data_IF_505007619973
#
_entry.id   IF_505007619973
#
_cell.length_a   1.000
_cell.length_b   1.000
_cell.length_c   1.000
_cell.angle_alpha   90.00
_cell.angle_beta   90.00
_cell.angle_gamma   90.00
#
_symmetry.space_group_name_H-M   'P 1'
#
loop_
_entity.id
_entity.type
_entity.pdbx_description
1 polymer ?
#
# COMPACT_ATOMS: atom_id res chain seq x y z
N UNK A 1 -25.98 -43.64 -26.69
CA UNK A 1 -24.83 -44.65 -24.68
C UNK A 1 -24.39 -43.47 -24.72
N UNK A 2 -24.19 -42.91 -22.97
CA UNK A 2 -23.54 -41.67 -22.63
C UNK A 2 -22.12 -42.36 -21.61
N UNK A 3 -21.23 -41.07 -21.17
CA UNK A 3 -20.45 -41.05 -20.39
C UNK A 3 -18.86 -42.62 -20.59
N UNK A 4 -18.03 -42.03 -20.42
CA UNK A 4 -17.35 -41.05 -20.12
C UNK A 4 -17.52 -40.32 -18.56
N UNK A 5 -16.82 -41.19 -17.42
CA UNK A 5 -15.97 -40.18 -16.71
C UNK A 5 -15.49 -41.12 -15.75
N UNK A 6 -13.90 -41.57 -16.30
CA UNK A 6 -12.87 -41.59 -15.13
C UNK A 6 -13.21 -41.18 -14.00
N UNK A 7 -12.79 -42.98 -12.65
CA UNK A 7 -12.77 -42.93 -11.75
C UNK A 7 -11.98 -42.05 -10.79
N UNK A 8 -11.54 -41.34 -10.04
CA UNK A 8 -11.35 -41.53 -8.29
C UNK A 8 -9.25 -41.05 -8.95
N UNK A 9 -8.51 -40.15 -8.23
CA UNK A 9 -8.67 -40.33 -6.77
C UNK A 9 -7.46 -38.64 -6.45
N UNK A 10 -7.27 -38.27 -5.23
CA UNK A 10 -6.32 -38.05 -4.29
C UNK A 10 -5.62 -36.33 -4.58
N UNK A 11 -5.74 -36.17 -3.37
CA UNK A 11 -4.69 -35.01 -3.01
C UNK A 11 -5.01 -33.72 -2.83
N UNK A 12 -5.89 -32.72 -2.24
CA UNK A 12 -5.59 -31.97 -1.23
C UNK A 12 -4.04 -31.46 -1.51
N UNK A 13 -4.14 -30.14 -2.07
CA UNK A 13 -3.64 -28.95 -2.00
C UNK A 13 -4.64 -27.29 -2.64
N UNK A 14 -5.28 -27.03 -1.70
CA UNK A 14 -5.72 -25.39 -1.84
C UNK A 14 -4.59 -24.58 -1.90
N UNK A 15 -5.15 -24.04 -3.06
CA UNK A 15 -4.10 -22.99 -3.51
C UNK A 15 -3.65 -22.10 -2.48
N UNK A 16 -2.32 -21.70 -2.39
CA UNK A 16 -1.86 -20.72 -1.85
C UNK A 16 -2.60 -19.32 -2.51
N UNK A 17 -2.11 -18.24 -1.71
CA UNK A 17 -3.62 -17.07 -2.16
C UNK A 17 -2.46 -16.54 -2.68
N UNK A 18 -2.43 -16.47 -4.09
CA UNK A 18 -1.63 -16.02 -5.01
C UNK A 18 -1.76 -14.26 -5.02
N UNK A 19 -0.75 -13.85 -3.81
CA UNK A 19 -0.73 -12.54 -3.69
C UNK A 19 -1.20 -11.68 -4.60
N UNK A 20 -2.10 -11.20 -4.61
CA UNK A 20 -2.41 -10.39 -6.12
C UNK A 20 -1.70 -9.22 -5.60
N UNK A 21 -0.86 -8.46 -6.78
CA UNK A 21 0.37 -7.63 -6.76
C UNK A 21 -0.50 -6.87 -6.67
N UNK A 22 -1.06 -6.13 -5.45
CA UNK A 22 -1.85 -4.48 -5.74
C UNK A 22 -0.82 -3.33 -6.26
N UNK A 23 -0.73 -3.24 -7.55
CA UNK A 23 -0.37 -2.46 -8.62
C UNK A 23 -0.04 -1.10 -7.34
N UNK A 24 0.91 -0.43 -8.38
CA UNK A 24 2.22 0.17 -7.51
C UNK A 24 1.55 1.42 -7.24
N UNK A 25 0.15 1.88 -7.95
CA UNK A 25 -1.20 2.71 -7.72
C UNK A 25 -1.72 3.04 -6.22
N UNK A 26 -1.17 1.96 -5.27
CA UNK A 26 -1.72 2.01 -3.85
C UNK A 26 -0.63 2.34 -3.34
N UNK A 27 0.41 2.99 -3.23
CA UNK A 27 1.40 3.45 -2.11
C UNK A 27 0.96 4.92 -2.10
N UNK A 28 1.34 5.52 -3.26
CA UNK A 28 0.82 6.95 -3.19
C UNK A 28 -0.49 7.41 -2.48
N UNK A 29 -1.56 6.81 -2.61
CA UNK A 29 -2.65 6.95 -2.37
C UNK A 29 -2.70 6.60 -0.71
N UNK A 30 -2.45 5.29 -0.68
CA UNK A 30 -1.77 5.16 0.75
C UNK A 30 -1.69 6.40 1.57
N UNK A 31 -0.50 6.98 0.99
CA UNK A 31 0.17 8.01 1.83
C UNK A 31 -0.80 9.14 1.55
N UNK A 32 -1.63 9.58 0.96
CA UNK A 32 -2.17 10.75 1.06
C UNK A 32 -3.14 10.31 1.80
N UNK A 33 -3.92 9.79 2.13
CA UNK A 33 -5.03 8.99 2.77
C UNK A 33 -4.35 8.72 4.00
N UNK A 34 -2.99 8.30 4.53
CA UNK A 34 -2.68 8.52 5.82
C UNK A 34 -2.74 9.70 6.52
N UNK A 35 -2.17 10.48 5.58
CA UNK A 35 -1.59 12.07 5.90
C UNK A 35 -2.77 13.43 6.24
N UNK A 36 -4.15 13.11 5.44
CA UNK A 36 -5.29 13.85 4.95
C UNK A 36 -6.31 13.20 5.84
N UNK A 37 -6.53 11.99 6.06
CA UNK A 37 -8.16 11.36 6.66
C UNK A 37 -8.07 11.87 8.02
N UNK A 38 -9.31 12.52 8.26
CA UNK A 38 -9.76 12.75 9.45
C UNK A 38 -11.17 12.06 9.62
N UNK A 39 -11.72 10.83 11.08
CA UNK A 39 -10.51 11.22 12.03
C UNK A 39 -9.24 10.26 11.37
N UNK A 40 -8.10 11.02 12.01
CA UNK A 40 -7.10 10.56 11.59
C UNK A 40 -6.54 8.54 11.56
N UNK A 41 -6.09 8.27 10.76
CA UNK A 41 -6.17 6.61 10.41
C UNK A 41 -5.86 6.08 11.31
N UNK A 42 -4.71 6.20 12.65
CA UNK A 42 -4.27 5.74 13.63
C UNK A 42 -5.78 5.75 14.42
N UNK A 43 -6.58 5.94 14.98
CA UNK A 43 -7.77 5.81 14.95
C UNK A 43 -9.09 4.54 14.80
N UNK A 44 -9.13 4.13 13.39
CA UNK A 44 -9.38 3.34 13.11
C UNK A 44 -9.79 1.45 13.78
N UNK A 45 -10.90 1.25 14.14
CA UNK A 45 -10.68 0.01 15.15
C UNK A 45 -10.49 -0.60 13.94
N UNK A 46 -9.63 -1.08 12.81
CA UNK A 46 -9.15 -2.01 12.00
C UNK A 46 -7.80 -1.94 11.81
N UNK A 47 -7.40 -2.51 12.94
CA UNK A 47 -5.73 -3.19 13.48
C UNK A 47 -4.66 -3.53 11.85
N UNK A 48 -5.82 -4.33 11.19
CA UNK A 48 -4.88 -5.08 9.91
C UNK A 48 -4.60 -3.86 8.98
N UNK A 49 -5.53 -2.60 8.83
CA UNK A 49 -5.51 -1.69 7.78
C UNK A 49 -4.41 -0.92 7.87
N UNK A 50 -4.53 -0.90 9.82
CA UNK A 50 -4.22 0.13 9.86
C UNK A 50 -1.71 -0.16 9.88
N UNK A 51 -1.89 -1.79 10.58
CA UNK A 51 -0.73 -1.84 10.01
C UNK A 51 -0.01 -1.91 8.58
N UNK A 52 -1.24 -1.85 7.45
CA UNK A 52 -0.64 -2.41 5.63
C UNK A 52 -0.35 -0.80 6.16
N UNK A 53 -1.19 0.28 5.99
CA UNK A 53 -0.18 1.89 6.04
C UNK A 53 0.83 1.68 6.72
N UNK A 54 0.85 1.38 7.56
CA UNK A 54 2.43 2.06 8.87
C UNK A 54 3.33 1.00 7.43
N UNK A 55 2.87 -0.01 6.81
CA UNK A 55 4.24 -0.23 6.43
C UNK A 55 4.45 0.48 5.11
N UNK A 56 3.56 0.63 4.23
CA UNK A 56 3.97 2.03 3.14
C UNK A 56 4.09 2.85 3.40
N UNK A 57 3.97 3.40 4.38
CA UNK A 57 4.35 4.85 4.99
C UNK A 57 5.96 4.75 5.41
N UNK A 58 6.34 3.68 6.36
CA UNK A 58 7.65 3.68 6.67
C UNK A 58 8.55 2.99 5.32
N UNK A 59 7.94 2.49 4.81
CA UNK A 59 8.79 1.80 2.86
C UNK A 59 9.01 3.66 1.97
N UNK A 60 7.81 4.13 2.44
CA UNK A 60 7.88 5.31 1.44
C UNK A 60 8.88 6.13 1.87
N UNK A 61 9.31 6.25 3.44
CA UNK A 61 10.32 7.49 3.84
C UNK A 61 11.63 6.95 3.51
N UNK A 62 11.71 5.64 3.26
CA UNK A 62 12.88 5.33 3.31
C UNK A 62 13.93 5.88 1.88
N UNK A 63 12.68 6.14 0.88
CA UNK A 63 13.44 7.14 -0.69
C UNK A 63 13.20 8.31 -0.24
N UNK A 64 12.55 8.64 0.84
CA UNK A 64 13.02 10.72 1.12
C UNK A 64 14.39 10.38 2.19
N UNK A 65 15.43 10.49 1.16
CA UNK A 65 17.16 10.31 1.65
C UNK A 65 17.47 11.85 2.39
N UNK A 66 16.35 12.88 2.06
CA UNK A 66 16.76 14.32 2.78
C UNK A 66 15.71 14.57 3.53
N UNK A 67 14.86 13.50 3.87
CA UNK A 67 13.90 13.62 4.59
C UNK A 67 12.68 14.30 4.63
N UNK A 68 11.91 14.86 5.40
CA UNK A 68 10.46 15.54 4.74
C UNK A 68 10.19 16.33 6.22
N UNK A 69 9.46 17.52 5.59
CA UNK A 69 8.57 17.81 7.03
C UNK A 69 7.50 18.10 6.69
N UNK A 70 6.03 17.77 7.55
CA UNK A 70 5.00 17.75 7.19
C UNK A 70 4.43 18.79 8.39
N UNK A 71 3.90 20.14 8.05
CA UNK A 71 3.19 20.97 9.29
C UNK A 71 1.69 20.40 8.45
N UNK A 72 1.16 19.85 10.37
CA UNK A 72 -0.62 20.09 10.60
C UNK A 72 -1.24 21.44 10.45
N UNK A 73 -0.64 22.54 10.54
CA UNK A 73 -1.43 23.68 10.86
C UNK A 73 -1.04 24.49 9.36
N UNK A 74 -0.07 24.09 8.51
CA UNK A 74 0.35 24.78 7.24
C UNK A 74 -1.23 25.04 6.08
N UNK A 75 -1.67 25.78 6.29
CA UNK A 75 -2.45 25.97 5.00
C UNK A 75 -2.38 25.00 3.66
N UNK A 76 -1.09 25.18 3.12
CA UNK A 76 -0.67 24.27 2.27
C UNK A 76 -0.25 22.82 2.80
N UNK A 77 -0.92 21.99 3.72
CA UNK A 77 -0.27 21.02 4.15
C UNK A 77 -0.88 19.85 3.56
N UNK A 78 -2.01 19.66 2.61
CA UNK A 78 -2.29 18.64 1.28
C UNK A 78 -1.48 18.77 0.36
N UNK A 79 -1.05 19.74 -0.02
CA UNK A 79 -0.20 20.12 -1.00
C UNK A 79 1.35 19.73 -1.00
N UNK A 80 2.16 20.25 0.39
CA UNK A 80 3.05 19.79 0.74
C UNK A 80 3.13 17.73 0.76
N UNK A 81 1.78 17.53 1.46
CA UNK A 81 1.78 15.73 1.43
C UNK A 81 1.73 14.92 -0.03
N UNK A 82 1.31 15.87 -1.08
CA UNK A 82 1.06 15.35 -1.99
C UNK A 82 2.52 15.55 -2.85
N UNK A 83 3.21 16.65 -2.55
CA UNK A 83 4.39 16.75 -2.95
C UNK A 83 5.40 15.67 -2.80
N UNK A 84 5.55 15.83 -1.39
CA UNK A 84 6.64 14.24 -0.63
C UNK A 84 6.06 12.91 -0.97
N UNK A 85 5.16 12.47 -1.08
CA UNK A 85 4.41 11.80 -1.94
C UNK A 85 5.16 10.97 -2.93
N UNK A 86 5.07 12.03 -3.85
CA UNK A 86 5.12 12.41 -5.37
C UNK A 86 6.35 11.68 -5.57
N UNK A 87 7.37 12.88 -4.75
CA UNK A 87 9.14 12.77 -5.05
C UNK A 87 9.51 11.62 -3.98
N UNK A 88 8.81 10.60 -3.61
CA UNK A 88 8.80 9.29 -2.80
C UNK A 88 8.39 8.21 -3.83
N UNK A 89 7.47 8.57 -4.60
CA UNK A 89 6.86 7.84 -5.60
C UNK A 89 7.69 7.69 -6.66
N UNK A 90 8.31 9.23 -7.20
CA UNK A 90 9.78 9.07 -8.26
C UNK A 90 10.67 8.46 -7.84
N UNK A 91 11.32 8.45 -7.05
CA UNK A 91 12.80 7.95 -6.45
C UNK A 91 12.58 6.42 -6.41
N UNK A 92 11.14 5.76 -5.91
CA UNK A 92 10.82 4.12 -5.84
C UNK A 92 11.29 3.90 -7.46
N UNK A 93 10.31 4.38 -8.56
CA UNK A 93 10.31 4.30 -10.38
C UNK A 93 11.88 4.30 -10.48
N UNK A 94 12.70 5.29 -9.94
CA UNK A 94 14.44 5.38 -10.55
C UNK A 94 15.12 4.69 -10.08
N UNK A 95 15.39 3.98 -8.78
CA UNK A 95 15.81 2.91 -7.93
C UNK A 95 15.98 1.40 -8.44
N UNK A 96 15.10 1.05 -9.76
CA UNK A 96 14.98 -0.12 -10.47
C UNK A 96 15.62 -0.20 -11.44
N UNK A 97 16.90 0.42 -11.58
CA UNK A 97 17.93 0.16 -13.01
C UNK A 97 18.84 -0.91 -12.37
#
# INVERSE_FOLDING_TARGET
>A
PKEQLQEQDTFDQGSRPKRRKKAATNLFNAWFEWYTQVPRVWNSADRQKKSEYRHVIAFMKLFLIEGFALDPNAPDYKDQVLDTGLRAAKRLSCSTI
#
